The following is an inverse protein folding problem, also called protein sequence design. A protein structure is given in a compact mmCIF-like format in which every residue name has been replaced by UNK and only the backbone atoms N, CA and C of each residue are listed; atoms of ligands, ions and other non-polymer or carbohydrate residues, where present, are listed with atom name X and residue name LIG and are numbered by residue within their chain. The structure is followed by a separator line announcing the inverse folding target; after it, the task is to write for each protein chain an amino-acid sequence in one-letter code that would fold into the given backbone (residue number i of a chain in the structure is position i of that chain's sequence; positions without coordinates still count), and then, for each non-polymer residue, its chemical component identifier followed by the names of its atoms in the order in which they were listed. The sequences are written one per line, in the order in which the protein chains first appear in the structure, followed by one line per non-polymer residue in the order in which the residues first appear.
data_IF_663542938404
#
_entry.id   IF_663542938404
#
_cell.length_a   1.000
_cell.length_b   1.000
_cell.length_c   1.000
_cell.angle_alpha   90.00
_cell.angle_beta   90.00
_cell.angle_gamma   90.00
#
_symmetry.space_group_name_H-M   'P 1'
#
loop_
_entity.id
_entity.type
_entity.pdbx_description
1 polymer ?
#
# COMPACT_ATOMS: atom_id res chain seq x y z
N UNK A 1 15.92 0.29 19.15
CA UNK A 1 14.80 0.95 18.97
C UNK A 1 13.66 0.63 17.73
N UNK A 2 14.55 0.56 16.81
CA UNK A 2 13.12 0.19 15.35
C UNK A 2 12.46 -0.82 15.85
N UNK A 3 12.33 -1.96 16.71
CA UNK A 3 11.65 -3.11 16.92
C UNK A 3 10.74 -2.65 17.64
N UNK A 4 11.15 -1.57 18.72
CA UNK A 4 9.44 -0.90 19.43
C UNK A 4 8.86 -0.04 18.83
N UNK A 5 9.19 0.48 17.72
CA UNK A 5 8.55 1.54 16.78
C UNK A 5 7.51 0.84 15.77
N UNK A 6 7.94 -0.14 15.90
CA UNK A 6 7.09 -1.50 15.13
C UNK A 6 6.00 -2.14 15.66
N UNK A 7 6.69 -2.40 17.05
CA UNK A 7 5.21 -3.06 18.22
C UNK A 7 4.16 -1.74 17.85
N UNK A 8 4.86 -0.36 18.44
CA UNK A 8 4.15 0.39 18.75
C UNK A 8 3.15 0.42 17.74
N UNK A 9 3.02 0.61 16.83
CA UNK A 9 2.80 0.84 14.88
C UNK A 9 1.53 -0.44 15.27
N UNK A 10 1.98 -1.05 15.46
CA UNK A 10 0.53 -2.82 15.06
C UNK A 10 0.08 -2.74 16.65
N UNK A 11 0.50 -2.24 17.78
CA UNK A 11 -0.39 -2.72 18.91
C UNK A 11 -1.01 -0.94 18.85
N UNK A 12 -0.82 0.15 18.15
CA UNK A 12 -1.69 1.10 18.63
C UNK A 12 -2.69 1.49 17.41
N UNK A 13 -2.75 0.25 16.63
CA UNK A 13 -3.47 0.15 15.22
C UNK A 13 -3.19 1.69 14.23
N UNK A 14 -1.87 2.33 14.32
CA UNK A 14 -1.41 3.73 13.39
C UNK A 14 -1.63 3.52 12.11
N UNK A 15 -2.62 4.08 11.50
CA UNK A 15 -2.77 4.19 10.28
C UNK A 15 -1.30 4.79 9.58
N UNK A 16 -0.96 3.46 8.51
CA UNK A 16 0.20 3.72 7.81
C UNK A 16 -0.55 3.46 6.06
N UNK A 17 0.26 3.94 5.14
CA UNK A 17 0.33 3.84 4.01
C UNK A 17 1.64 3.54 3.71
N UNK A 18 1.86 2.46 3.09
CA UNK A 18 2.94 1.97 2.49
C UNK A 18 3.28 2.02 1.00
N UNK A 19 4.54 3.03 0.26
CA UNK A 19 4.18 2.50 -1.30
C UNK A 19 5.36 2.11 -1.92
N UNK A 20 5.59 1.09 -2.09
CA UNK A 20 6.57 0.96 -2.94
C UNK A 20 7.59 0.12 -2.04
N UNK A 21 8.77 0.87 -1.75
CA UNK A 21 9.55 0.17 -0.66
C UNK A 21 9.28 0.27 0.20
N UNK A 22 8.49 1.23 0.82
CA UNK A 22 7.38 1.11 2.01
C UNK A 22 6.98 -0.33 2.29
N UNK A 23 6.07 -0.30 1.03
CA UNK A 23 5.13 -1.34 1.41
C UNK A 23 5.85 -2.76 1.19
N UNK A 24 7.24 -3.28 0.88
CA UNK A 24 8.02 -4.01 1.25
C UNK A 24 8.27 -4.07 2.58
N UNK A 25 9.18 -2.72 3.21
CA UNK A 25 9.23 -2.50 4.61
C UNK A 25 8.05 -2.89 5.29
N UNK A 26 6.69 -2.85 5.63
CA UNK A 26 6.13 -3.38 6.10
C UNK A 26 5.75 -4.82 6.04
N UNK A 27 5.87 -5.91 4.82
CA UNK A 27 5.98 -7.16 4.78
C UNK A 27 7.24 -7.25 5.84
N UNK A 28 8.43 -6.66 5.38
CA UNK A 28 9.65 -7.31 6.22
C UNK A 28 9.57 -7.22 7.52
N UNK A 29 8.72 -6.00 8.35
CA UNK A 29 8.40 -5.92 9.73
C UNK A 29 7.40 -6.82 10.09
N UNK A 30 6.51 -7.52 9.39
CA UNK A 30 4.82 -8.44 9.87
C UNK A 30 4.33 -7.71 10.25
N UNK A 31 4.35 -6.15 9.77
CA UNK A 31 2.98 -5.46 9.62
C UNK A 31 1.89 -5.76 9.03
N UNK A 32 2.05 -6.58 7.50
CA UNK A 32 1.31 -6.74 6.79
C UNK A 32 1.83 -8.53 6.67
N UNK A 33 0.89 -9.48 6.64
CA UNK A 33 0.76 -10.21 6.44
C UNK A 33 1.10 -11.21 4.75
N UNK A 34 0.80 -10.39 3.92
CA UNK A 34 0.81 -10.35 2.62
C UNK A 34 2.66 -10.33 2.13
N UNK A 35 3.37 -11.38 1.45
CA UNK A 35 4.26 -11.18 1.35
C UNK A 35 4.57 -10.24 -0.49
N UNK A 36 6.01 -9.64 -0.34
CA UNK A 36 6.28 -9.16 -1.03
C UNK A 36 7.79 -9.09 -1.91
N UNK A 37 7.77 -9.24 -3.31
CA UNK A 37 9.05 -9.54 -3.67
C UNK A 37 9.17 -8.01 -4.77
N UNK A 38 10.81 -7.92 -4.62
CA UNK A 38 11.51 -6.82 -5.08
C UNK A 38 11.56 -6.94 -6.68
N UNK A 39 11.55 -6.16 -7.36
CA UNK A 39 12.29 -6.35 -8.76
C UNK A 39 10.87 -6.88 -9.86
N UNK A 40 10.00 -7.29 -9.73
CA UNK A 40 9.49 -8.76 -9.88
C UNK A 40 9.65 -8.26 -11.44
N UNK A 41 8.96 -6.80 -11.89
CA UNK A 41 8.65 -6.56 -13.55
C UNK A 41 9.30 -6.52 -14.48
N UNK A 42 10.84 -7.04 -14.15
CA UNK A 42 11.54 -7.97 -14.73
C UNK A 42 12.50 -6.25 -14.81
N UNK A 43 13.62 -6.81 -15.52
CA UNK A 43 15.53 -5.68 -16.18
C UNK A 43 14.76 -4.25 -17.06
N UNK A 44 13.79 -4.69 -17.68
CA UNK A 44 13.97 -3.70 -18.86
C UNK A 44 12.74 -2.89 -18.40
N UNK A 45 11.72 -3.19 -17.60
CA UNK A 45 10.90 -2.04 -17.06
C UNK A 45 11.03 -1.34 -15.73
N UNK A 46 11.65 0.03 -15.78
CA UNK A 46 12.00 0.34 -15.12
C UNK A 46 10.79 1.14 -14.11
N UNK A 47 9.66 1.93 -15.37
CA UNK A 47 8.64 2.35 -14.97
C UNK A 47 7.53 2.46 -16.34
N UNK A 48 6.70 2.65 -15.58
CA UNK A 48 5.24 2.76 -16.35
C UNK A 48 4.09 3.26 -15.92
N UNK A 49 3.16 3.59 -16.32
CA UNK A 49 1.67 3.78 -15.91
C UNK A 49 0.87 2.98 -16.48
N UNK A 50 -0.43 2.75 -15.92
CA UNK A 50 -1.61 1.87 -15.99
C UNK A 50 -2.40 2.30 -15.42
N UNK A 51 -3.79 2.57 -15.82
CA UNK A 51 -5.67 2.68 -15.18
C UNK A 51 -5.28 1.19 -14.34
N UNK A 52 -5.68 1.45 -12.89
CA UNK A 52 -5.91 0.20 -12.02
C UNK A 52 -7.64 0.25 -11.73
N UNK A 53 -7.93 -0.74 -11.62
CA UNK A 53 -9.18 -1.36 -11.11
C UNK A 53 -8.94 -1.15 -9.64
N UNK A 54 -9.97 0.07 -8.72
CA UNK A 54 -10.13 -0.34 -7.40
C UNK A 54 -11.59 -0.38 -6.69
N UNK A 55 -11.20 -0.66 -5.89
CA UNK A 55 -12.27 -0.94 -4.69
C UNK A 55 -12.00 -0.49 -3.19
N UNK A 56 -12.07 1.14 -3.28
CA UNK A 56 -11.92 1.72 -2.32
C UNK A 56 -12.67 3.62 -2.16
N UNK A 57 -13.25 3.22 -1.13
CA UNK A 57 -14.06 4.74 -0.90
C UNK A 57 -14.88 4.79 -1.87
N UNK A 58 -15.57 4.36 -2.55
CA UNK A 58 -16.53 4.66 -3.13
C UNK A 58 -16.10 4.78 -4.85
N UNK A 59 -14.39 4.59 -5.34
CA UNK A 59 -13.98 4.80 -6.15
C UNK A 59 -13.60 3.17 -6.92
N UNK A 60 -13.57 3.40 -8.34
CA UNK A 60 -13.89 1.98 -9.08
C UNK A 60 -12.22 2.36 -10.28
N UNK A 61 -11.25 3.43 -10.03
CA UNK A 61 -10.27 3.53 -11.35
C UNK A 61 -9.38 4.27 -10.23
N UNK A 62 -8.07 4.27 -10.91
CA UNK A 62 -7.45 4.96 -10.59
C UNK A 62 -5.94 4.75 -10.95
N UNK A 63 -5.36 5.97 -11.39
CA UNK A 63 -3.85 6.38 -12.28
C UNK A 63 -3.24 6.05 -11.76
N UNK A 64 -2.50 4.21 -11.81
CA UNK A 64 -1.32 3.93 -10.95
C UNK A 64 0.36 4.59 -11.63
N UNK A 65 1.43 4.73 -11.62
CA UNK A 65 2.75 5.28 -11.35
C UNK A 65 3.37 4.02 -11.04
N UNK A 66 4.03 3.37 -11.74
CA UNK A 66 4.85 2.15 -10.87
C UNK A 66 6.79 2.48 -11.60
N UNK A 67 7.12 2.61 -10.74
CA UNK A 67 8.62 2.69 -10.80
C UNK A 67 8.69 1.90 -10.16
N UNK A 68 10.30 0.87 -10.20
CA UNK A 68 10.87 -0.16 -10.37
C UNK A 68 10.05 -1.24 -9.03
N UNK A 69 9.01 -1.24 -9.51
CA UNK A 69 7.60 -1.68 -8.31
C UNK A 69 7.82 -3.19 -8.11
N UNK A 70 7.71 -3.27 -6.76
CA UNK A 70 7.43 -4.62 -6.13
C UNK A 70 6.34 -5.60 -6.86
N UNK A 71 6.00 -6.74 -6.37
CA UNK A 71 5.10 -7.40 -6.60
C UNK A 71 4.81 -8.04 -5.18
N UNK A 72 3.56 -8.26 -4.96
CA UNK A 72 2.88 -9.54 -3.79
C UNK A 72 2.98 -10.54 -4.30
N UNK A 73 3.31 -11.47 -3.54
CA UNK A 73 3.76 -12.86 -3.99
C UNK A 73 2.75 -14.13 -2.85
N UNK A 74 2.21 -14.81 -3.61
CA UNK A 74 0.82 -15.61 -2.99
C UNK A 74 0.02 -14.70 -2.99
N UNK A 75 -0.94 -15.26 -2.46
CA UNK A 75 -2.78 -14.91 -1.73
C UNK A 75 -2.26 -13.61 -1.17
N UNK A 76 -2.85 -12.43 -1.61
CA UNK A 76 -3.30 -11.01 -1.34
C UNK A 76 -4.17 -11.08 -0.06
N UNK A 77 -3.79 -10.59 0.65
CA UNK A 77 -5.27 -10.43 1.81
C UNK A 77 -6.23 -8.92 1.39
N UNK A 78 -7.31 -8.73 1.59
CA UNK A 78 -8.08 -7.70 1.77
C UNK A 78 -7.46 -7.44 0.12
N UNK A 79 -7.87 -7.51 -0.93
CA UNK A 79 -7.44 -6.98 -1.95
C UNK A 79 -8.42 -5.26 -2.29
N UNK A 80 -7.41 -4.26 -2.68
CA UNK A 80 -7.91 -2.85 -3.16
C UNK A 80 -7.48 -2.13 -4.17
N UNK A 81 -6.67 -3.17 -4.99
CA UNK A 81 -6.34 -1.97 -5.94
C UNK A 81 -5.89 -3.02 -7.08
N UNK A 82 -5.80 -3.19 -8.50
CA UNK A 82 -5.70 -4.37 -9.16
C UNK A 82 -4.79 -3.72 -10.58
N UNK A 83 -3.63 -4.31 -10.97
CA UNK A 83 -3.79 -3.76 -12.45
C UNK A 83 -4.38 -4.87 -13.20
N UNK A 84 -4.57 -4.97 -13.61
CA UNK A 84 -5.59 -5.98 -14.56
C UNK A 84 -5.84 -7.01 -13.34
N UNK A 85 -5.36 -8.61 -13.30
CA UNK A 85 -5.77 -9.59 -12.43
C UNK A 85 -5.06 -9.42 -11.57
N UNK A 86 -3.37 -8.50 -11.71
CA UNK A 86 -2.68 -8.82 -10.27
C UNK A 86 -3.23 -7.87 -9.19
N UNK A 87 -2.59 -7.97 -7.69
CA UNK A 87 -3.20 -6.93 -7.04
C UNK A 87 -2.01 -6.28 -6.82
N UNK A 88 -2.11 -5.07 -6.43
CA UNK A 88 -1.05 -4.16 -7.02
C UNK A 88 -1.21 -3.41 -5.40
N UNK A 89 -1.94 -3.28 -4.52
CA UNK A 89 -2.63 -2.62 -3.04
C UNK A 89 -3.54 -3.72 -2.41
N UNK A 90 -3.18 -3.66 -1.14
CA UNK A 90 -4.01 -4.59 0.20
C UNK A 90 -4.26 -3.31 1.49
N UNK A 91 -5.40 -4.13 1.86
CA UNK A 91 -5.66 -3.18 3.58
C UNK A 91 -5.56 -4.51 4.55
N UNK A 92 -4.92 -3.32 5.45
CA UNK A 92 -4.93 -4.70 6.32
C UNK A 92 -4.42 -3.89 7.65
N UNK A 93 -5.45 -4.36 9.05
CA UNK A 93 -5.22 -3.60 10.38
C UNK A 93 -5.08 -2.19 10.84
N UNK A 94 -5.98 -1.35 9.71
CA UNK A 94 -5.71 0.27 9.44
C UNK A 94 -4.19 0.39 8.29
N UNK A 95 -4.09 -0.40 7.52
CA UNK A 95 -2.61 -0.16 6.56
C UNK A 95 -2.82 -0.17 5.76
N UNK A 96 -2.59 0.34 4.83
CA UNK A 96 -2.50 0.78 3.08
C UNK A 96 -1.74 -0.07 2.58
N UNK A 97 -1.02 -0.59 2.10
CA UNK A 97 0.28 -0.90 1.02
C UNK A 97 0.21 -1.47 -0.56
N UNK A 98 0.52 -0.53 -1.19
CA UNK A 98 0.76 -0.37 -2.77
C UNK A 98 2.12 -0.38 -3.19
N UNK A 99 1.79 -1.82 -4.53
CA UNK A 99 3.38 -1.62 -4.70
C UNK A 99 3.34 -0.01 -6.08
N UNK A 100 1.86 0.54 -6.27
CA UNK A 100 2.96 1.99 -7.28
C UNK A 100 2.93 3.12 -6.09
N UNK A 101 3.01 4.44 -6.94
CA UNK A 101 3.07 5.66 -6.10
C UNK A 101 2.22 6.36 -6.36
N UNK A 102 1.44 6.33 -5.66
CA UNK A 102 -0.14 7.51 -5.67
C UNK A 102 0.30 9.05 -5.51
N UNK A 103 1.36 9.10 -4.63
CA UNK A 103 1.40 10.43 -4.80
C UNK A 103 2.39 11.07 -6.01
N UNK A 104 2.54 10.32 -7.21
CA UNK A 104 2.81 11.25 -8.42
C UNK A 104 1.86 11.45 -9.04
N UNK A 105 0.66 11.20 -8.93
CA UNK A 105 -0.67 11.74 -9.24
C UNK A 105 -1.51 12.50 -8.60
N UNK A 106 -2.67 13.36 -9.18
CA UNK A 106 -3.11 14.35 -8.60
C UNK A 106 -4.75 13.96 -8.05
N UNK A 107 -4.44 12.84 -8.12
CA UNK A 107 -5.77 11.74 -6.96
C UNK A 107 -5.60 11.60 -5.55
N UNK A 108 -5.85 12.22 -4.79
CA UNK A 108 -5.40 12.34 -3.40
C UNK A 108 -6.06 11.11 -2.81
N UNK A 109 -6.97 10.36 -3.05
CA UNK A 109 -7.55 9.32 -2.38
C UNK A 109 -6.46 8.77 -1.53
N UNK A 110 -5.80 7.93 -1.50
CA UNK A 110 -4.72 7.50 -0.40
C UNK A 110 -4.54 8.45 0.47
N UNK A 111 -3.86 9.28 0.31
CA UNK A 111 -3.43 10.11 1.00
C UNK A 111 -4.62 10.82 2.21
N UNK A 112 -5.63 11.17 1.15
CA UNK A 112 -6.74 11.50 2.07
C UNK A 112 -7.38 10.33 3.60
N UNK A 113 -7.41 9.18 2.85
CA UNK A 113 -7.71 8.36 3.42
C UNK A 113 -6.51 8.04 5.33
N UNK A 114 -5.43 8.98 4.69
CA UNK A 114 -4.36 8.33 5.67
C UNK A 114 -4.60 9.58 6.94
N UNK A 115 -5.26 10.75 6.43
CA UNK A 115 -5.37 11.97 7.07
C UNK A 115 -6.22 11.99 7.67
N UNK A 116 -7.19 11.04 7.25
CA UNK A 116 -8.89 11.51 7.78
C UNK A 116 -8.81 9.84 8.79
N UNK A 117 -7.74 8.90 8.91
CA UNK A 117 -7.52 7.54 9.70
C UNK A 117 -6.75 8.04 10.97
N UNK A 118 -5.92 8.48 10.38
CA UNK A 118 -4.87 9.63 11.18
C UNK A 118 -5.79 10.62 12.83
N UNK A 119 -6.66 10.93 11.97
CA UNK A 119 -7.26 11.93 12.82
C UNK A 119 -8.78 11.56 13.70
N UNK A 120 -8.69 10.98 12.82
CA UNK A 120 -10.05 9.46 13.66
C UNK A 120 -9.31 8.84 14.78
N UNK A 121 -8.21 8.01 14.53
CA UNK A 121 -7.39 7.57 15.84
C UNK A 121 -7.26 8.33 16.99
N UNK A 122 -6.17 9.63 16.22
CA UNK A 122 -6.42 10.75 17.75
C UNK A 122 -7.50 10.88 18.36
N UNK A 123 -8.57 11.27 17.66
CA UNK A 123 -10.18 11.32 18.17
C UNK A 123 -10.90 10.42 19.27
N UNK A 124 -10.16 8.82 18.85
CA UNK A 124 -10.81 7.90 20.06
C UNK A 124 -10.20 7.81 20.50
N UNK A 125 -8.77 8.65 21.13
CA UNK A 125 -8.26 8.10 22.52
C UNK A 125 -8.25 8.83 23.67
#
# INVERSE_FOLDING_TARGET
MYVELWKYIANKQIPVLGTCAGAILLSQKNLISTKIRRNAFGRQINSFESELSIDFEDQDRFHGVFIRAPRFDGKAVNPIAWLDDEVVGISENNIIALTFHPELTDNLLFHRWLISSAKHNLDSK
#
